data_IF_847739182535
#
_entry.id   IF_847739182535
#
_cell.length_a   1.000
_cell.length_b   1.000
_cell.length_c   1.000
_cell.angle_alpha   90.00
_cell.angle_beta   90.00
_cell.angle_gamma   90.00
#
_symmetry.space_group_name_H-M   'P 1'
#
loop_
_entity.id
_entity.type
_entity.pdbx_description
1 polymer ?
#
# COMPACT_ATOMS: atom_id res chain seq x y z
N UNK A 1 -5.76 -5.42 -6.85
CA UNK A 1 -6.94 -4.92 -6.16
C UNK A 1 -8.14 -3.80 -7.50
N UNK A 2 -7.75 -3.11 -8.15
CA UNK A 2 -8.76 -2.76 -9.21
C UNK A 2 -9.66 -3.73 -9.64
N UNK A 3 -9.31 -4.73 -10.56
CA UNK A 3 -9.85 -5.89 -10.91
C UNK A 3 -11.03 -6.27 -9.75
N UNK A 4 -10.61 -6.66 -8.17
CA UNK A 4 -11.42 -6.54 -7.20
C UNK A 4 -12.52 -6.14 -6.74
N UNK A 5 -12.34 -4.78 -7.33
CA UNK A 5 -13.45 -3.60 -7.60
C UNK A 5 -14.83 -3.78 -8.60
N UNK A 6 -13.98 -4.00 -9.46
CA UNK A 6 -14.88 -3.89 -10.69
C UNK A 6 -14.86 -5.20 -10.99
N UNK A 7 -14.92 -6.28 -10.03
CA UNK A 7 -15.99 -7.52 -10.44
C UNK A 7 -17.25 -7.46 -9.47
N UNK A 8 -17.09 -6.05 -8.81
CA UNK A 8 -18.30 -5.69 -7.96
C UNK A 8 -19.23 -4.67 -8.38
N UNK A 9 -18.99 -3.97 -9.71
CA UNK A 9 -19.36 -3.23 -10.30
C UNK A 9 -19.18 -1.56 -9.83
N UNK A 10 -17.55 -1.51 -9.57
CA UNK A 10 -17.68 -0.42 -8.78
C UNK A 10 -16.53 0.14 -10.51
N UNK A 11 -16.74 0.80 -10.75
CA UNK A 11 -15.45 1.54 -11.85
C UNK A 11 -14.54 2.46 -11.35
N UNK A 12 -13.54 1.27 -11.03
CA UNK A 12 -11.91 1.43 -10.18
C UNK A 12 -11.58 1.21 -11.39
N UNK A 13 -10.58 2.08 -11.45
CA UNK A 13 -9.11 2.75 -12.41
C UNK A 13 -8.03 2.28 -11.43
N UNK A 14 -6.55 2.36 -11.91
CA UNK A 14 -5.56 2.56 -11.82
C UNK A 14 -4.51 3.60 -12.33
N UNK A 15 -3.52 3.88 -11.91
CA UNK A 15 -2.69 4.85 -12.79
C UNK A 15 -1.14 4.22 -11.88
N UNK A 16 -0.11 3.98 -12.78
CA UNK A 16 1.12 3.62 -11.61
C UNK A 16 2.09 3.84 -13.24
N UNK A 17 3.06 4.36 -12.86
CA UNK A 17 4.41 4.45 -13.60
C UNK A 17 5.20 3.12 -14.70
N UNK A 18 4.29 2.16 -14.41
CA UNK A 18 4.43 0.83 -15.07
C UNK A 18 3.41 0.88 -15.78
N UNK A 19 2.98 -0.22 -16.90
CA UNK A 19 2.02 -0.65 -17.59
C UNK A 19 1.27 -1.51 -16.85
N UNK A 20 -0.17 -1.91 -17.02
CA UNK A 20 -0.81 -2.48 -16.64
C UNK A 20 -0.42 -4.00 -16.85
N UNK A 21 -0.39 -4.87 -15.62
CA UNK A 21 0.28 -6.24 -15.75
C UNK A 21 -0.90 -7.30 -16.00
N UNK A 22 -2.23 -6.90 -16.22
CA UNK A 22 -3.58 -8.08 -15.84
C UNK A 22 -4.29 -7.55 -17.41
N UNK A 23 -3.60 -7.19 -18.61
CA UNK A 23 -4.23 -6.79 -19.92
C UNK A 23 -5.04 -5.61 -19.88
N UNK A 24 -5.83 -4.92 -18.51
CA UNK A 24 -7.07 -4.47 -19.29
C UNK A 24 -6.18 -2.84 -19.11
N UNK A 25 -5.40 -2.46 -19.86
CA UNK A 25 -4.44 -0.84 -20.23
C UNK A 25 -6.22 -0.08 -20.44
N UNK A 26 -7.08 -0.41 -20.73
CA UNK A 26 -8.63 0.54 -20.77
C UNK A 26 -8.73 1.14 -19.63
N UNK A 27 -8.65 0.92 -18.22
CA UNK A 27 -8.86 0.82 -16.94
C UNK A 27 -7.31 1.46 -16.46
N UNK A 28 -6.34 1.80 -16.83
CA UNK A 28 -4.96 1.66 -16.52
C UNK A 28 -4.68 3.15 -16.76
N UNK A 29 -4.31 4.13 -16.25
CA UNK A 29 -2.99 5.02 -16.52
C UNK A 29 -1.74 4.91 -16.39
N UNK A 30 -1.14 4.66 -17.25
CA UNK A 30 0.56 4.12 -17.21
C UNK A 30 1.16 5.57 -17.66
N UNK A 31 1.75 6.17 -16.17
CA UNK A 31 2.08 7.88 -16.45
C UNK A 31 2.28 8.31 -14.36
N UNK A 32 2.36 9.08 -14.56
CA UNK A 32 2.66 9.97 -13.07
C UNK A 32 1.17 10.60 -12.52
N UNK A 33 0.80 10.65 -11.42
CA UNK A 33 -0.42 10.29 -11.14
C UNK A 33 -0.97 12.17 -11.23
N UNK A 34 0.58 12.41 -10.92
CA UNK A 34 0.42 13.98 -10.31
C UNK A 34 0.39 14.65 -11.77
N UNK A 35 0.50 14.45 -13.25
CA UNK A 35 0.22 14.76 -14.45
C UNK A 35 -0.81 14.52 -15.04
N UNK A 36 -1.84 13.37 -14.72
CA UNK A 36 -3.26 13.37 -14.34
C UNK A 36 -4.32 13.85 -14.12
N UNK A 37 -3.86 14.26 -12.56
CA UNK A 37 -4.97 14.71 -11.90
C UNK A 37 -5.10 16.42 -12.17
N UNK A 38 -4.53 17.35 -12.79
CA UNK A 38 -5.07 18.80 -13.15
C UNK A 38 -5.87 18.17 -14.31
N UNK A 39 -5.45 17.21 -14.96
CA UNK A 39 -6.56 16.95 -16.64
C UNK A 39 -7.25 16.04 -16.73
N UNK A 40 -8.08 16.02 -15.09
CA UNK A 40 -9.01 14.70 -15.16
C UNK A 40 -10.11 15.01 -14.07
N UNK A 41 -10.83 16.28 -14.79
CA UNK A 41 -12.32 16.96 -13.85
C UNK A 41 -12.34 15.64 -12.72
N UNK A 42 -13.08 14.70 -13.36
CA UNK A 42 -14.11 13.62 -12.69
C UNK A 42 -12.87 13.01 -11.60
N UNK A 43 -12.15 12.94 -11.84
CA UNK A 43 -10.92 12.61 -10.67
C UNK A 43 -11.29 13.27 -9.30
N UNK A 44 -11.97 14.78 -9.12
CA UNK A 44 -11.80 15.37 -8.15
C UNK A 44 -12.41 14.39 -7.09
N UNK A 45 -13.73 13.97 -7.51
CA UNK A 45 -15.18 13.59 -6.87
C UNK A 45 -15.05 11.88 -7.09
N UNK A 46 -13.73 11.79 -6.04
CA UNK A 46 -13.38 10.28 -6.23
C UNK A 46 -13.99 9.83 -4.57
N UNK A 47 -15.21 8.54 -4.40
CA UNK A 47 -15.18 7.80 -3.29
C UNK A 47 -14.15 7.31 -2.56
N UNK A 48 -13.06 6.27 -3.44
CA UNK A 48 -12.38 5.90 -2.67
C UNK A 48 -10.61 6.22 -3.26
N UNK A 49 -9.70 6.47 -2.85
CA UNK A 49 -8.47 6.53 -3.09
C UNK A 49 -7.69 5.53 -2.73
N UNK A 50 -7.25 4.30 -3.36
CA UNK A 50 -6.13 3.37 -2.46
C UNK A 50 -4.64 3.75 -3.13
N UNK A 51 -3.96 4.39 -2.16
CA UNK A 51 -3.02 5.12 -2.64
C UNK A 51 -1.63 3.74 -2.07
N UNK A 52 -0.62 3.52 -2.92
CA UNK A 52 0.82 2.81 -2.11
C UNK A 52 1.85 3.61 -3.02
N UNK A 53 2.22 4.71 -2.25
CA UNK A 53 3.49 5.74 -2.32
C UNK A 53 4.36 4.79 -2.00
N UNK A 54 5.63 5.28 -2.77
CA UNK A 54 7.12 4.53 -2.51
C UNK A 54 7.08 4.85 -1.17
N UNK A 55 7.74 3.28 -0.83
CA UNK A 55 7.87 3.05 0.63
C UNK A 55 9.39 2.68 0.93
N UNK A 56 10.23 2.75 0.15
CA UNK A 56 11.38 1.99 -0.10
C UNK A 56 12.54 2.58 1.19
N UNK A 57 12.75 4.15 1.88
CA UNK A 57 13.39 4.54 2.37
C UNK A 57 12.67 4.59 3.64
N UNK A 58 11.32 4.55 3.88
CA UNK A 58 10.46 4.66 4.95
C UNK A 58 10.52 3.40 5.77
N UNK A 59 11.01 2.27 5.08
CA UNK A 59 10.65 0.58 5.96
C UNK A 59 11.62 0.63 7.07
N UNK A 60 11.24 -0.18 7.85
CA UNK A 60 12.15 0.14 8.85
C UNK A 60 13.30 -0.62 9.02
N UNK A 61 13.49 -1.49 8.03
CA UNK A 61 14.83 -2.64 7.37
C UNK A 61 15.42 -1.67 6.72
N UNK A 62 14.87 -0.15 6.25
CA UNK A 62 15.98 0.68 5.79
C UNK A 62 16.41 1.89 6.58
N UNK A 63 15.68 1.48 7.79
CA UNK A 63 16.76 2.49 8.83
C UNK A 63 17.96 2.84 8.85
N UNK A 64 18.83 1.81 9.03
CA UNK A 64 20.53 1.52 9.34
C UNK A 64 21.05 2.03 8.01
N UNK A 65 20.38 2.29 7.22
CA UNK A 65 20.87 2.73 5.48
C UNK A 65 21.36 4.30 5.93
N UNK A 66 19.91 5.25 6.80
CA UNK A 66 20.39 6.63 7.24
C UNK A 66 21.70 7.00 7.96
N UNK A 67 22.05 5.79 8.13
CA UNK A 67 23.77 6.25 8.79
C UNK A 67 24.81 5.80 7.59
N UNK A 68 25.85 6.48 8.13
CA UNK A 68 27.50 6.22 7.42
C UNK A 68 28.28 5.24 7.73
N UNK A 69 28.25 3.68 6.92
CA UNK A 69 27.93 2.70 7.21
C UNK A 69 27.62 1.62 7.99
N UNK A 70 26.26 2.49 7.59
CA UNK A 70 25.12 1.83 8.64
C UNK A 70 25.50 1.73 10.23
N UNK A 71 25.81 2.70 10.73
CA UNK A 71 26.68 2.92 12.28
C UNK A 71 25.91 4.40 12.61
N UNK A 72 24.81 4.27 13.73
CA UNK A 72 24.16 5.70 13.93
C UNK A 72 26.07 6.76 14.39
N UNK A 73 26.54 5.90 15.13
CA UNK A 73 27.79 6.57 15.60
C UNK A 73 28.56 7.40 14.83
N UNK A 74 28.24 6.99 13.35
CA UNK A 74 29.63 7.20 12.14
C UNK A 74 28.80 8.53 11.28
N UNK A 75 27.58 8.71 12.01
CA UNK A 75 27.01 10.18 11.34
C UNK A 75 25.93 10.12 10.05
N UNK A 76 25.04 10.93 9.65
CA UNK A 76 24.01 10.55 8.60
C UNK A 76 24.69 10.88 7.64
N UNK A 77 24.27 9.75 6.97
CA UNK A 77 24.13 9.91 5.20
C UNK A 77 23.59 10.67 4.23
N UNK A 78 23.95 11.35 4.18
CA UNK A 78 23.30 12.81 3.50
C UNK A 78 22.28 12.32 2.33
N UNK A 79 22.83 11.44 1.44
CA UNK A 79 22.25 11.19 0.21
C UNK A 79 21.03 10.38 0.59
N UNK A 80 21.05 9.49 1.85
CA UNK A 80 19.70 8.30 1.97
C UNK A 80 19.04 9.40 2.54
N UNK A 81 19.19 10.31 3.66
CA UNK A 81 18.45 10.88 4.32
C UNK A 81 17.45 12.43 3.18
N UNK A 82 18.03 12.67 2.03
CA UNK A 82 17.38 13.21 0.88
C UNK A 82 16.19 12.67 0.13
N UNK A 83 16.90 11.21 0.21
CA UNK A 83 16.24 10.01 -0.61
C UNK A 83 14.49 10.05 0.71
N UNK A 84 14.89 9.95 1.90
CA UNK A 84 14.01 9.71 2.61
C UNK A 84 12.62 10.90 2.87
N UNK A 85 13.47 12.44 2.57
CA UNK A 85 12.76 13.64 2.55
C UNK A 85 11.92 13.05 1.22
N UNK A 86 12.44 13.06 0.18
CA UNK A 86 11.84 12.71 -0.96
C UNK A 86 10.65 12.34 -0.86
N UNK A 87 10.84 10.33 -0.05
CA UNK A 87 9.85 9.96 -0.62
C UNK A 87 8.70 10.36 0.65
N UNK A 88 8.97 10.92 2.10
CA UNK A 88 8.42 11.54 2.23
C UNK A 88 7.02 12.76 1.74
N UNK A 89 8.05 13.88 1.08
CA UNK A 89 6.60 14.28 0.08
C UNK A 89 6.50 13.76 -0.83
N UNK A 90 6.71 12.52 -1.16
CA UNK A 90 5.59 12.06 -2.40
C UNK A 90 4.21 11.32 -1.34
N UNK A 91 4.73 10.97 -0.20
CA UNK A 91 3.61 10.45 0.56
C UNK A 91 2.87 11.30 0.84
N UNK A 92 2.95 12.31 1.41
CA UNK A 92 2.31 13.68 1.61
C UNK A 92 1.59 14.02 0.37
N UNK A 93 1.91 14.18 -0.85
CA UNK A 93 1.14 14.38 -1.84
C UNK A 93 0.35 13.28 -2.35
N UNK A 94 0.99 12.20 -2.18
CA UNK A 94 -0.67 11.44 -2.41
C UNK A 94 -1.57 11.34 -1.20
N UNK A 95 -1.47 11.15 0.05
CA UNK A 95 -2.42 11.99 1.17
C UNK A 95 -3.05 13.09 0.49
N UNK A 96 -2.65 14.00 0.40
CA UNK A 96 -3.38 15.20 0.11
C UNK A 96 -4.13 15.18 -1.37
N UNK A 97 -4.34 14.12 -1.84
CA UNK A 97 -5.04 13.96 -3.41
C UNK A 97 -6.57 13.64 -2.78
N UNK A 98 -7.81 14.80 -3.25
CA UNK A 98 -8.60 15.15 -2.70
C UNK A 98 -9.71 13.17 -3.22
N UNK A 99 -10.26 12.70 -2.24
CA UNK A 99 -11.03 11.74 -2.18
C UNK A 99 -11.86 11.77 -0.72
N UNK A 100 -13.45 11.15 -0.82
CA UNK A 100 -14.22 11.30 0.21
C UNK A 100 -13.69 10.62 1.11
N UNK A 101 -13.08 9.35 0.58
CA UNK A 101 -12.05 7.75 1.84
C UNK A 101 -10.66 7.60 1.01
N UNK A 102 -9.90 7.60 1.73
CA UNK A 102 -8.32 6.91 1.82
C UNK A 102 -8.04 6.01 2.52
N UNK A 103 -7.54 5.05 1.92
CA UNK A 103 -6.34 3.97 2.22
C UNK A 103 -5.32 3.86 1.74
N UNK A 104 -4.03 4.65 2.68
CA UNK A 104 -3.02 4.75 1.93
C UNK A 104 -2.03 3.24 2.33
N UNK A 105 -0.97 2.71 1.52
CA UNK A 105 -0.55 1.73 1.49
C UNK A 105 0.67 2.13 2.54
N UNK A 106 1.13 1.04 3.60
CA UNK A 106 2.26 1.61 4.44
C UNK A 106 3.08 0.30 4.53
N UNK A 107 4.42 -0.12 4.41
CA UNK A 107 4.97 -0.69 5.56
C UNK A 107 5.28 -0.50 7.31
N UNK A 108 5.74 -1.65 8.04
CA UNK A 108 6.24 -1.17 8.96
C UNK A 108 7.15 0.00 8.91
N UNK A 109 7.17 1.27 9.15
CA UNK A 109 7.84 2.68 9.17
C UNK A 109 8.71 2.70 10.27
N UNK A 110 10.03 3.09 9.76
CA UNK A 110 10.93 3.23 11.20
C UNK A 110 10.36 5.31 11.69
N UNK A 111 10.44 5.50 12.65
CA UNK A 111 10.07 6.51 13.71
C UNK A 111 10.44 7.78 12.76
N UNK A 112 11.55 8.20 12.11
CA UNK A 112 12.36 9.09 11.34
C UNK A 112 11.01 9.46 10.56
N UNK A 113 10.66 8.58 9.37
CA UNK A 113 9.55 8.51 8.39
C UNK A 113 8.42 9.15 9.31
N UNK A 114 7.94 8.57 10.18
CA UNK A 114 6.54 8.59 10.60
C UNK A 114 6.13 9.71 11.36
N UNK A 115 7.14 10.28 12.12
CA UNK A 115 7.20 11.72 12.35
C UNK A 115 7.36 13.08 11.29
N UNK A 116 8.23 12.66 10.45
CA UNK A 116 8.42 13.34 9.07
C UNK A 116 6.88 13.49 8.12
N UNK A 117 6.25 12.33 7.98
CA UNK A 117 5.07 12.77 8.10
C UNK A 117 3.71 12.41 8.45
N UNK A 118 4.03 12.99 9.63
CA UNK A 118 2.88 13.23 10.61
C UNK A 118 1.99 12.50 10.39
N UNK A 119 2.23 11.27 10.92
CA UNK A 119 1.44 9.27 10.75
C UNK A 119 1.19 9.45 12.48
N UNK A 120 -0.71 9.29 11.75
CA UNK A 120 -1.23 9.14 12.65
C UNK A 120 -1.53 7.48 12.83
N UNK A 121 -2.80 7.18 13.31
CA UNK A 121 -3.32 5.72 13.54
C UNK A 121 -3.25 4.54 12.17
N UNK A 122 -2.94 3.06 12.25
CA UNK A 122 -2.62 2.89 11.04
C UNK A 122 -3.14 1.31 11.87
N UNK A 123 -3.80 1.03 10.74
CA UNK A 123 -4.10 -0.89 11.27
C UNK A 123 -2.96 -1.70 10.20
N UNK A 124 -2.72 -2.16 11.08
CA UNK A 124 -1.64 -3.47 10.27
C UNK A 124 -2.74 -4.78 10.15
N UNK A 125 -2.46 -5.24 8.91
CA UNK A 125 -2.97 -6.59 8.50
C UNK A 125 -1.93 -7.80 7.79
N UNK A 126 -2.32 -9.03 7.82
CA UNK A 126 -1.96 -10.05 7.44
C UNK A 126 -2.23 -10.80 6.20
N UNK A 127 -1.51 -11.38 5.02
CA UNK A 127 -1.96 -11.89 4.18
C UNK A 127 -2.88 -13.17 4.53
N UNK A 128 -2.35 -14.05 5.90
CA UNK A 128 -2.91 -14.97 6.65
C UNK A 128 -4.15 -14.55 7.13
N UNK A 129 -4.86 -13.57 7.70
CA UNK A 129 -6.07 -12.73 7.48
C UNK A 129 -6.97 -13.20 6.62
N UNK A 130 -6.29 -13.41 5.27
CA UNK A 130 -7.35 -13.54 4.20
C UNK A 130 -7.15 -14.89 3.22
N UNK A 131 -6.39 -15.48 4.10
CA UNK A 131 -6.29 -17.26 3.40
C UNK A 131 -5.15 -17.38 2.40
N UNK A 132 -3.95 -16.38 2.71
CA UNK A 132 -3.28 -16.62 2.60
C UNK A 132 -1.63 -16.61 3.08
N UNK A 133 -0.84 -17.86 2.71
CA UNK A 133 0.23 -18.60 3.80
C UNK A 133 1.40 -17.90 4.14
N UNK A 134 1.01 -16.41 4.20
CA UNK A 134 2.40 -15.43 4.21
C UNK A 134 2.69 -14.68 5.32
N UNK A 135 3.73 -14.06 5.50
CA UNK A 135 4.03 -12.75 6.74
C UNK A 135 4.66 -11.72 5.96
N UNK A 136 3.39 -10.78 5.57
CA UNK A 136 3.99 -9.15 5.29
C UNK A 136 2.65 -8.32 6.12
N UNK A 137 3.44 -7.87 6.87
CA UNK A 137 2.75 -7.07 7.50
C UNK A 137 2.65 -5.59 7.09
N UNK A 138 1.10 -5.72 6.94
CA UNK A 138 0.69 -4.10 5.43
C UNK A 138 -0.40 -3.27 6.47
N UNK A 139 0.52 -1.90 6.48
CA UNK A 139 -0.10 -1.15 7.21
C UNK A 139 -1.19 -0.39 6.22
N UNK A 140 -2.16 0.47 7.04
CA UNK A 140 -2.95 1.23 6.14
C UNK A 140 -3.06 2.52 7.21
N UNK A 141 -3.00 3.24 6.64
CA UNK A 141 -3.45 4.76 7.10
C UNK A 141 -4.79 4.69 6.39
N UNK A 142 -5.98 4.91 7.30
CA UNK A 142 -7.44 4.76 7.13
C UNK A 142 -8.39 6.29 7.31
N UNK A 143 -8.57 7.02 6.38
CA UNK A 143 -9.88 7.89 6.40
C UNK A 143 -10.83 8.00 5.73
N UNK A 144 -11.95 7.46 6.91
CA UNK A 144 -13.37 7.89 6.79
C UNK A 144 -13.40 6.42 5.91
N UNK A 145 -12.68 5.44 6.57
CA UNK A 145 -12.72 3.60 6.25
C UNK A 145 -13.06 3.30 7.73
N UNK A 146 -13.46 2.43 8.01
CA UNK A 146 -12.91 0.72 8.66
C UNK A 146 -12.28 -0.02 8.37
N UNK A 147 -11.53 -0.22 9.32
CA UNK A 147 -10.08 -1.31 9.30
C UNK A 147 -10.80 -3.07 8.67
N UNK A 148 -10.21 -3.35 7.75
CA UNK A 148 -10.49 -4.46 7.41
C UNK A 148 -10.43 -5.73 8.64
N UNK A 149 -11.28 -6.62 8.56
CA UNK A 149 -11.89 -7.22 9.11
C UNK A 149 -11.26 -9.12 8.47
N UNK A 150 -10.59 -9.73 9.13
CA UNK A 150 -10.22 -11.30 8.13
C UNK A 150 -11.48 -11.84 7.83
N UNK A 151 -11.15 -12.30 6.46
CA UNK A 151 -12.17 -12.78 5.86
C UNK A 151 -12.28 -14.41 5.95
N UNK A 152 -10.49 -14.78 5.71
CA UNK A 152 -10.01 -16.29 5.64
C UNK A 152 -8.71 -16.62 6.77
N UNK A 153 -8.83 -16.76 7.82
CA UNK A 153 -7.87 -16.22 9.16
C UNK A 153 -7.73 -17.39 9.11
N UNK A 154 -6.02 -18.11 8.56
CA UNK A 154 -5.51 -19.18 9.36
C UNK A 154 -4.87 -18.88 10.44
N UNK A 155 -4.27 -20.24 11.02
CA UNK A 155 -3.19 -20.10 11.93
C UNK A 155 -2.15 -20.14 11.63
N UNK A 156 -1.05 -18.98 12.06
CA UNK A 156 0.41 -18.55 11.49
C UNK A 156 1.56 -19.77 12.36
N UNK A 157 2.36 -20.76 11.51
CA UNK A 157 3.10 -21.97 11.48
C UNK A 157 3.62 -21.15 13.10
N UNK A 158 3.93 -22.24 13.92
CA UNK A 158 5.37 -22.00 15.10
C UNK A 158 6.85 -21.34 14.29
N UNK A 159 7.27 -20.39 15.01
CA UNK A 159 8.42 -20.15 15.26
C UNK A 159 9.71 -21.09 14.81
N UNK A 160 10.40 -20.85 13.94
CA UNK A 160 11.42 -22.22 13.48
C UNK A 160 11.25 -23.24 12.73
N UNK A 161 9.71 -23.33 11.99
CA UNK A 161 9.44 -24.42 11.48
C UNK A 161 9.45 -24.03 10.12
N UNK A 162 9.86 -25.55 9.08
CA UNK A 162 10.02 -25.37 7.97
C UNK A 162 8.73 -24.43 6.76
N UNK A 163 7.36 -24.68 7.81
CA UNK A 163 6.34 -23.85 7.41
C UNK A 163 6.65 -22.67 7.68
N UNK A 164 6.63 -21.85 8.49
CA UNK A 164 7.02 -20.67 8.87
C UNK A 164 8.30 -20.19 8.33
N UNK A 165 9.24 -20.75 7.68
CA UNK A 165 10.43 -20.47 7.00
C UNK A 165 9.39 -20.46 5.20
N UNK A 166 8.56 -20.85 5.32
CA UNK A 166 7.68 -20.70 3.78
C UNK A 166 7.05 -19.59 3.94
N UNK A 167 5.97 -19.57 4.50
CA UNK A 167 5.26 -18.27 5.17
C UNK A 167 6.29 -17.08 4.90
N UNK A 168 7.50 -17.01 5.14
CA UNK A 168 8.78 -15.81 5.01
C UNK A 168 9.04 -15.48 3.95
N UNK A 169 8.77 -16.18 2.73
CA UNK A 169 9.40 -16.07 1.30
C UNK A 169 9.28 -14.53 0.90
N UNK A 170 8.43 -13.94 1.17
CA UNK A 170 8.75 -12.13 0.56
C UNK A 170 9.61 -11.36 1.81
N UNK A 171 10.10 -11.74 2.47
CA UNK A 171 11.11 -10.88 3.58
C UNK A 171 12.67 -11.99 3.32
N UNK A 172 12.70 -13.54 2.74
CA UNK A 172 13.29 -14.08 2.09
C UNK A 172 13.90 -14.27 0.54
N UNK A 173 13.11 -13.05 0.05
CA UNK A 173 13.30 -12.90 -1.28
C UNK A 173 14.55 -12.80 -2.14
N UNK A 174 15.50 -13.21 -2.61
CA UNK A 174 16.81 -13.02 -3.00
C UNK A 174 17.29 -11.92 -3.88
N UNK A 175 17.94 -11.24 -3.82
CA UNK A 175 18.86 -9.92 -4.11
C UNK A 175 18.49 -10.21 -5.67
N UNK A 176 18.12 -9.28 -6.67
CA UNK A 176 18.21 -9.41 -8.06
C UNK A 176 17.15 -8.00 -8.29
N UNK A 177 17.10 -7.98 -9.65
CA UNK A 177 16.14 -6.78 -10.36
C UNK A 177 14.73 -7.34 -9.87
N UNK A 178 14.51 -8.51 -10.13
CA UNK A 178 12.90 -8.75 -9.87
C UNK A 178 12.11 -8.96 -8.22
N UNK A 179 13.26 -8.72 -7.04
CA UNK A 179 13.23 -8.63 -5.80
C UNK A 179 11.98 -7.34 -5.43
N UNK A 180 11.79 -6.01 -5.60
CA UNK A 180 11.51 -5.10 -5.37
C UNK A 180 10.34 -5.47 -5.98
N UNK A 181 9.76 -5.38 -7.28
CA UNK A 181 8.55 -6.61 -7.95
C UNK A 181 7.65 -7.73 -7.14
N UNK A 182 8.70 -8.22 -6.85
CA UNK A 182 7.73 -9.28 -5.88
C UNK A 182 7.06 -8.93 -4.56
N UNK A 183 8.24 -8.13 -3.91
CA UNK A 183 7.47 -7.88 -2.96
C UNK A 183 6.48 -6.69 -2.70
N UNK A 184 6.55 -6.46 -3.91
CA UNK A 184 5.82 -5.04 -3.83
C UNK A 184 4.18 -5.42 -4.36
N UNK A 185 4.25 -6.37 -4.74
CA UNK A 185 2.73 -7.45 -5.07
C UNK A 185 1.96 -7.47 -3.89
N UNK A 186 0.11 -7.05 -4.18
CA UNK A 186 -0.60 -6.83 -3.42
C UNK A 186 -1.35 -8.64 -3.62
N UNK A 187 -1.46 -9.17 -1.84
CA UNK A 187 -2.40 -10.43 -2.29
C UNK A 187 -3.60 -10.47 -2.17
N UNK A 188 -3.92 -11.21 -3.18
CA UNK A 188 -5.47 -11.31 -3.99
C UNK A 188 -6.38 -11.38 -3.25
N UNK A 189 -6.52 -12.39 -1.75
CA UNK A 189 -7.12 -11.90 -0.64
C UNK A 189 -7.64 -10.82 -0.08
N UNK A 190 -6.23 -10.50 0.41
CA UNK A 190 -6.54 -9.17 1.05
C UNK A 190 -7.01 -8.38 0.03
N UNK A 191 -6.65 -7.76 -1.42
CA UNK A 191 -7.22 -7.31 -2.63
C UNK A 191 -8.99 -7.50 -2.74
N UNK A 192 -9.15 -8.12 -2.27
CA UNK A 192 -11.09 -8.69 -2.40
C UNK A 192 -11.71 -8.79 -1.24
N UNK A 193 -11.00 -8.94 -0.13
CA UNK A 193 -11.45 -8.48 1.51
C UNK A 193 -11.78 -6.93 1.35
N UNK A 194 -10.90 -5.90 1.11
CA UNK A 194 -10.74 -4.34 0.47
C UNK A 194 -12.23 -4.17 -0.30
N UNK A 195 -12.36 -4.81 -1.30
CA UNK A 195 -12.72 -4.49 -2.52
C UNK A 195 -14.87 -5.28 -1.92
N UNK A 196 -14.90 -6.23 -1.10
CA UNK A 196 -15.84 -6.15 -0.39
C UNK A 196 -16.19 -5.64 0.58
N UNK A 197 -15.21 -5.04 1.58
CA UNK A 197 -15.62 -4.02 2.89
C UNK A 197 -15.74 -2.41 2.57
N UNK A 198 -14.60 -2.33 2.25
CA UNK A 198 -15.05 -0.85 1.36
C UNK A 198 -15.73 -0.55 0.28
N UNK A 199 -16.04 -1.41 -0.77
CA UNK A 199 -16.66 -1.78 -1.81
C UNK A 199 -17.69 -1.39 -1.68
N UNK A 200 -18.50 -2.27 -0.33
CA UNK A 200 -19.82 -2.33 0.15
C UNK A 200 -20.79 -0.84 0.38
N UNK A 201 -19.52 0.19 1.41
CA UNK A 201 -19.86 1.21 1.46
C UNK A 201 -20.02 2.52 0.70
N UNK A 202 -19.11 2.20 -0.79
CA UNK A 202 -19.11 3.12 -1.76
C UNK A 202 -20.48 2.51 -2.06
N UNK A 203 -20.60 1.27 -2.50
CA UNK A 203 -22.05 1.22 -3.20
C UNK A 203 -23.33 1.39 -2.64
N UNK A 204 -23.72 1.02 -1.41
CA UNK A 204 -24.54 2.10 -0.32
C UNK A 204 -24.88 3.46 -0.45
N UNK A 205 -23.42 4.76 -0.43
CA UNK A 205 -23.77 5.65 -0.55
C UNK A 205 -24.35 6.08 -2.08
N UNK A 206 -23.83 5.47 -3.51
CA UNK A 206 -24.27 5.35 -4.47
C UNK A 206 -25.96 5.26 -4.35
N UNK A 207 -26.36 4.24 -3.79
CA UNK A 207 -27.90 3.65 -3.63
C UNK A 207 -28.44 5.15 -2.97
N UNK A 208 -27.82 5.90 -1.71
CA UNK A 208 -28.72 6.60 -1.11
C UNK A 208 -28.58 7.87 -1.98
N UNK A 209 -27.66 7.72 -2.50
CA UNK A 209 -27.75 8.99 -3.55
C UNK A 209 -29.00 8.87 -4.80
N UNK A 210 -29.27 7.86 -5.21
CA UNK A 210 -29.44 7.43 -6.19
C UNK A 210 -31.64 7.52 -5.43
N UNK A 211 -31.60 7.40 -4.66
CA UNK A 211 -33.04 7.07 -4.00
C UNK A 211 -33.77 8.44 -3.59
#
# INVERSE_FOLDING_TARGET
>A
MRQAFRRRGIDARSCDLKPAEDGEAVYHYHGDIFHFLPKTPWMWDLDLLIGHPVCRTMANSGAKHLYLGMRKENGPNPARWAELEAGVEHYKAVRAIPARRKAIENPVMHPHAMRMIGMGKRQFVQPWWFGEPFFKATGWELENLPGLSPTNKLTPPKPGTTEHKAWSAVHREPPGPERAANRSRSFIGMCEAAAEQWGAIILADAMEAAA
#
